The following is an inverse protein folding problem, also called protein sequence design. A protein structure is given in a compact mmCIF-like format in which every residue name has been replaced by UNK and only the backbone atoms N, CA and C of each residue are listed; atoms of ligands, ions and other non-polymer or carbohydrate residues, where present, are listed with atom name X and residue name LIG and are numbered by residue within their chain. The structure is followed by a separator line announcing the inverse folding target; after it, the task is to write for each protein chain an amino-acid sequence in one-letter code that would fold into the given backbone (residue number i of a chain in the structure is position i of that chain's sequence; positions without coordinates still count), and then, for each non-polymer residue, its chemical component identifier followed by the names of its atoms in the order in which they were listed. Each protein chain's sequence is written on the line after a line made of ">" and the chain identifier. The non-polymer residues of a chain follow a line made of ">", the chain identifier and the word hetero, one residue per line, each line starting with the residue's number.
data_IF_311080490217
#
_entry.id   IF_311080490217
#
_cell.length_a   1.000
_cell.length_b   1.000
_cell.length_c   1.000
_cell.angle_alpha   90.00
_cell.angle_beta   90.00
_cell.angle_gamma   90.00
#
_symmetry.space_group_name_H-M   'P 1'
#
loop_
_entity.id
_entity.type
_entity.pdbx_description
1 polymer ?
#
# COMPACT_ATOMS: atom_id res chain seq x y z
N UNK A 1 -17.53 -6.97 -15.89
CA UNK A 1 -18.27 -6.51 -16.88
C UNK A 1 -18.67 -5.29 -17.00
N UNK A 2 -19.79 -4.68 -15.99
CA UNK A 2 -20.44 -3.30 -15.78
C UNK A 2 -19.58 -2.14 -15.59
N UNK A 3 -18.62 -2.54 -14.19
CA UNK A 3 -17.44 -1.08 -14.48
C UNK A 3 -16.58 -1.15 -15.40
N UNK A 4 -15.71 -2.17 -15.85
CA UNK A 4 -15.18 -1.78 -17.36
C UNK A 4 -16.04 -0.99 -18.41
N UNK A 5 -17.19 -1.84 -18.23
CA UNK A 5 -18.24 -0.72 -19.37
C UNK A 5 -18.48 0.86 -19.35
N UNK A 6 -18.58 0.62 -17.89
CA UNK A 6 -18.42 2.56 -17.59
C UNK A 6 -17.24 3.22 -18.21
N UNK A 7 -16.23 2.28 -17.14
CA UNK A 7 -15.09 3.47 -17.47
C UNK A 7 -14.24 3.52 -18.78
N UNK A 8 -14.97 2.57 -19.95
CA UNK A 8 -14.92 2.75 -21.42
C UNK A 8 -16.15 3.82 -21.82
N UNK A 9 -17.00 3.79 -21.35
CA UNK A 9 -18.10 4.79 -22.16
C UNK A 9 -17.64 6.24 -21.13
N UNK A 10 -17.32 6.40 -19.88
CA UNK A 10 -17.26 7.80 -19.50
C UNK A 10 -15.62 8.37 -18.97
N UNK A 11 -14.60 7.08 -19.61
CA UNK A 11 -13.15 7.63 -19.81
C UNK A 11 -13.08 9.02 -20.77
N UNK A 12 -12.30 9.68 -20.20
CA UNK A 12 -11.34 11.03 -20.72
C UNK A 12 -10.22 10.82 -21.50
N UNK A 13 -9.85 9.91 -21.70
CA UNK A 13 -8.39 9.54 -21.64
C UNK A 13 -7.37 9.01 -20.96
N UNK A 14 -7.49 9.44 -19.55
CA UNK A 14 -7.39 8.98 -18.59
C UNK A 14 -6.57 7.28 -18.25
N UNK A 15 -5.99 6.49 -18.17
CA UNK A 15 -5.85 5.37 -17.62
C UNK A 15 -5.98 4.79 -16.20
N UNK A 16 -7.27 3.86 -16.47
CA UNK A 16 -7.73 3.29 -15.30
C UNK A 16 -6.65 1.93 -15.05
N UNK A 17 -6.33 1.47 -14.16
CA UNK A 17 -5.84 0.67 -13.55
C UNK A 17 -7.03 -0.21 -12.42
N UNK A 18 -7.41 -1.67 -12.94
CA UNK A 18 -8.27 -2.13 -11.91
C UNK A 18 -7.82 -3.11 -10.92
N UNK A 19 -7.52 -3.47 -9.91
CA UNK A 19 -6.86 -4.49 -8.97
C UNK A 19 -8.08 -5.15 -8.17
N UNK A 20 -7.87 -6.28 -7.53
CA UNK A 20 -8.85 -6.82 -7.30
C UNK A 20 -8.06 -7.51 -5.94
N UNK A 21 -8.74 -7.82 -4.60
CA UNK A 21 -8.25 -8.17 -3.49
C UNK A 21 -9.14 -9.08 -2.86
N UNK A 22 -8.77 -10.90 -3.10
CA UNK A 22 -9.53 -12.23 -2.66
C UNK A 22 -8.61 -13.03 -1.95
N UNK A 23 -9.30 -13.70 -1.49
CA UNK A 23 -9.07 -14.58 -0.41
C UNK A 23 -9.12 -15.95 -1.39
N UNK A 24 -9.37 -15.78 -2.73
CA UNK A 24 -9.23 -16.75 -4.02
C UNK A 24 -10.17 -18.02 -3.70
N UNK A 25 -11.23 -18.21 -3.11
CA UNK A 25 -11.72 -19.31 -2.59
C UNK A 25 -12.87 -19.56 -3.67
N UNK A 26 -12.95 -18.48 -4.72
CA UNK A 26 -14.25 -18.10 -5.67
C UNK A 26 -13.79 -17.54 -7.09
N UNK A 27 -12.30 -18.27 -7.22
CA UNK A 27 -11.70 -17.98 -8.03
C UNK A 27 -11.69 -19.07 -9.28
N UNK A 28 -12.66 -19.29 -9.67
CA UNK A 28 -12.66 -20.32 -10.92
C UNK A 28 -12.02 -19.70 -12.33
N UNK A 29 -11.79 -20.68 -13.28
CA UNK A 29 -12.09 -20.76 -15.05
C UNK A 29 -12.49 -19.09 -15.50
N UNK A 30 -13.65 -19.23 -15.18
CA UNK A 30 -14.66 -18.00 -16.03
C UNK A 30 -13.81 -16.52 -15.20
N UNK A 31 -13.70 -16.69 -13.71
CA UNK A 31 -13.23 -15.42 -13.55
C UNK A 31 -11.83 -14.84 -13.56
N UNK A 32 -10.89 -15.86 -13.73
CA UNK A 32 -9.77 -15.72 -14.59
C UNK A 32 -9.74 -15.47 -15.99
N UNK A 33 -10.49 -15.88 -16.46
CA UNK A 33 -10.47 -15.31 -18.16
C UNK A 33 -10.95 -14.03 -18.24
N UNK A 34 -12.14 -13.31 -17.44
CA UNK A 34 -12.50 -11.74 -17.21
C UNK A 34 -11.35 -10.98 -16.94
N UNK A 35 -10.53 -11.62 -15.82
CA UNK A 35 -9.87 -10.68 -15.34
C UNK A 35 -8.47 -10.32 -16.19
N UNK A 36 -8.24 -11.35 -16.64
CA UNK A 36 -7.28 -11.32 -17.99
C UNK A 36 -7.44 -10.63 -19.00
N UNK A 37 -8.50 -11.02 -19.25
CA UNK A 37 -8.68 -10.22 -20.60
C UNK A 37 -9.32 -8.13 -20.70
N UNK A 38 -9.07 -7.92 -18.80
CA UNK A 38 -9.33 -6.59 -18.90
C UNK A 38 -8.12 -6.08 -17.59
N UNK A 39 -6.95 -6.71 -18.34
CA UNK A 39 -5.52 -6.62 -17.02
C UNK A 39 -5.34 -5.97 -15.81
N UNK A 40 -6.20 -6.76 -15.15
CA UNK A 40 -6.86 -6.50 -13.59
C UNK A 40 -5.69 -7.34 -12.79
N UNK A 41 -4.83 -6.43 -11.94
CA UNK A 41 -3.79 -7.17 -10.91
C UNK A 41 -4.59 -7.63 -9.46
N UNK A 42 -4.53 -8.78 -9.46
CA UNK A 42 -4.97 -9.88 -8.20
C UNK A 42 -4.18 -9.78 -7.17
N UNK A 43 -4.90 -9.10 -5.95
CA UNK A 43 -4.35 -9.26 -4.52
C UNK A 43 -4.55 -10.38 -3.98
N UNK A 44 -4.30 -11.77 -4.01
CA UNK A 44 -4.03 -13.02 -3.59
C UNK A 44 -3.78 -13.20 -2.07
N UNK A 45 -4.93 -13.45 -1.19
CA UNK A 45 -5.06 -13.70 0.16
C UNK A 45 -4.21 -15.13 0.25
N UNK A 46 -2.93 -15.26 0.66
CA UNK A 46 -2.16 -16.49 0.90
C UNK A 46 -0.82 -16.21 1.71
N UNK A 47 -1.18 -16.61 3.24
CA UNK A 47 0.11 -16.17 3.56
C UNK A 47 1.14 -17.14 3.97
N UNK A 48 1.38 -18.22 3.21
CA UNK A 48 2.50 -19.06 3.00
C UNK A 48 2.46 -20.52 3.12
N UNK A 49 3.29 -21.22 3.51
CA UNK A 49 2.97 -22.89 3.77
C UNK A 49 1.84 -23.51 4.25
N UNK A 50 1.21 -24.39 4.30
CA UNK A 50 -0.15 -24.55 4.78
C UNK A 50 -0.11 -24.54 6.22
N UNK A 51 0.81 -24.71 6.81
CA UNK A 51 0.45 -24.82 8.33
C UNK A 51 0.42 -23.34 8.99
N UNK A 52 1.14 -22.30 8.22
CA UNK A 52 1.22 -20.75 8.06
C UNK A 52 -0.28 -20.02 7.34
N UNK A 53 -0.55 -20.79 6.62
CA UNK A 53 -1.88 -19.91 5.70
C UNK A 53 -3.01 -20.55 6.59
N UNK A 54 -3.43 -22.30 6.95
CA UNK A 54 -3.78 -22.27 7.54
C UNK A 54 -4.60 -22.47 9.30
N UNK A 55 -3.37 -21.61 9.57
CA UNK A 55 -3.38 -21.46 11.44
C UNK A 55 -4.85 -20.55 11.50
N UNK A 56 -5.27 -19.75 10.93
CA UNK A 56 -5.79 -18.78 10.93
C UNK A 56 -6.72 -18.62 9.43
N UNK A 57 -6.63 -18.88 8.90
CA UNK A 57 -7.32 -19.04 6.96
C UNK A 57 -8.35 -20.55 7.53
N UNK A 58 -9.17 -20.51 7.84
CA UNK A 58 -10.43 -21.54 7.86
C UNK A 58 -11.53 -21.25 7.33
N UNK A 59 -12.10 -22.21 7.21
CA UNK A 59 -13.73 -22.04 6.45
C UNK A 59 -14.64 -22.16 7.69
N UNK A 60 -16.03 -21.67 7.86
CA UNK A 60 -17.15 -21.52 8.85
C UNK A 60 -16.74 -22.90 10.08
N UNK A 61 -16.11 -24.10 9.14
CA UNK A 61 -16.66 -25.45 9.78
C UNK A 61 -15.19 -25.95 10.30
N UNK A 62 -14.24 -25.09 10.69
CA UNK A 62 -12.96 -25.18 10.77
C UNK A 62 -11.77 -25.80 9.55
N UNK A 63 -12.02 -26.24 8.55
CA UNK A 63 -11.22 -26.83 7.87
C UNK A 63 -10.52 -25.52 7.23
N UNK A 64 -8.70 -26.17 7.06
CA UNK A 64 -8.31 -25.31 6.25
C UNK A 64 -8.75 -24.84 4.66
N UNK A 65 -8.10 -23.28 4.43
CA UNK A 65 -8.54 -22.85 3.22
C UNK A 65 -6.86 -23.06 1.96
N UNK A 66 -6.13 -23.65 2.26
CA UNK A 66 -4.70 -23.56 1.88
C UNK A 66 -4.98 -24.53 0.09
N UNK A 67 -5.48 -25.65 0.71
CA UNK A 67 -5.14 -26.30 -1.07
C UNK A 67 -6.41 -25.99 -1.67
N UNK A 68 -7.12 -24.80 -1.55
CA UNK A 68 -7.94 -24.31 -2.73
C UNK A 68 -8.04 -22.79 -3.24
N UNK A 69 -7.16 -22.27 -1.97
CA UNK A 69 -6.18 -21.13 -2.30
C UNK A 69 -5.26 -21.30 -3.55
N UNK A 70 -4.38 -22.45 -3.06
CA UNK A 70 -3.63 -22.39 -3.83
C UNK A 70 -3.50 -22.85 -5.38
N UNK A 71 -4.14 -23.99 -5.76
CA UNK A 71 -5.12 -24.30 -7.01
C UNK A 71 -5.48 -22.96 -7.37
N UNK A 72 -6.20 -21.92 -7.02
CA UNK A 72 -6.77 -21.17 -7.39
C UNK A 72 -5.31 -19.67 -8.13
N UNK A 73 -4.28 -19.79 -7.63
CA UNK A 73 -3.44 -19.57 -7.81
C UNK A 73 -2.75 -19.97 -8.87
N UNK A 74 -2.18 -21.32 -8.78
CA UNK A 74 -1.90 -22.15 -9.98
C UNK A 74 -2.85 -21.76 -11.06
N UNK A 75 -3.69 -21.78 -11.16
CA UNK A 75 -5.02 -22.12 -12.05
C UNK A 75 -4.81 -20.08 -12.61
N UNK A 76 -4.59 -19.08 -11.86
CA UNK A 76 -4.09 -17.81 -12.01
C UNK A 76 -3.02 -17.01 -12.78
N UNK A 77 -1.88 -18.03 -12.41
CA UNK A 77 -0.08 -18.08 -13.17
C UNK A 77 0.06 -18.84 -14.37
N UNK A 78 -0.77 -19.92 -14.38
CA UNK A 78 -1.02 -20.46 -15.58
C UNK A 78 -1.72 -19.60 -16.70
N UNK A 79 -2.43 -19.05 -16.31
CA UNK A 79 -3.25 -17.90 -17.17
C UNK A 79 -2.11 -16.78 -17.59
N UNK A 80 -1.05 -16.50 -17.04
CA UNK A 80 -0.46 -15.31 -16.99
C UNK A 80 -1.02 -14.09 -16.62
N UNK A 81 -1.86 -14.25 -15.50
CA UNK A 81 -2.59 -13.12 -14.45
C UNK A 81 -1.34 -12.42 -14.02
N UNK A 82 -1.71 -11.50 -13.74
CA UNK A 82 -0.99 -10.99 -12.49
C UNK A 82 -1.29 -10.56 -11.30
N UNK A 83 -0.45 -11.34 -10.73
CA UNK A 83 -1.07 -11.70 -9.20
C UNK A 83 -0.26 -11.09 -7.95
N UNK A 84 -0.40 -10.33 -7.30
CA UNK A 84 0.70 -10.55 -5.67
C UNK A 84 0.25 -10.92 -4.84
N UNK A 85 1.02 -11.41 -3.92
CA UNK A 85 0.72 -12.00 -3.13
C UNK A 85 0.66 -11.23 -1.67
N UNK A 86 -0.67 -11.43 -0.80
CA UNK A 86 -0.75 -10.61 0.61
C UNK A 86 -1.15 -11.57 1.42
N UNK A 87 0.14 -11.13 2.28
CA UNK A 87 0.72 -11.62 3.29
C UNK A 87 0.56 -11.22 4.95
N UNK A 88 0.00 -11.51 6.07
CA UNK A 88 -0.39 -11.06 6.88
C UNK A 88 0.44 -11.66 7.44
N UNK A 89 1.19 -10.77 8.55
CA UNK A 89 2.31 -11.23 9.51
C UNK A 89 1.47 -11.18 11.19
N UNK A 90 1.40 -11.91 11.27
CA UNK A 90 0.34 -11.97 13.14
C UNK A 90 1.50 -12.88 14.02
N UNK A 91 1.25 -12.94 15.71
CA UNK A 91 1.29 -13.59 16.67
C UNK A 91 2.31 -15.19 16.19
N UNK A 92 1.73 -15.64 14.87
CA UNK A 92 2.01 -16.95 14.53
C UNK A 92 3.07 -17.12 12.97
N UNK A 93 2.67 -16.54 12.44
CA UNK A 93 3.46 -16.53 11.03
C UNK A 93 5.00 -15.49 11.27
N UNK A 94 4.95 -14.75 12.24
CA UNK A 94 6.27 -13.75 12.28
C UNK A 94 7.72 -14.46 12.76
N UNK A 95 6.83 -16.37 12.99
CA UNK A 95 8.66 -16.93 13.12
C UNK A 95 9.01 -17.74 12.15
N UNK A 96 8.25 -17.46 11.14
CA UNK A 96 8.87 -17.99 9.91
C UNK A 96 8.77 -17.62 8.48
N UNK A 97 9.91 -16.12 8.97
CA UNK A 97 10.38 -15.90 7.34
C UNK A 97 11.01 -16.25 6.49
N UNK A 98 11.67 -17.58 6.81
CA UNK A 98 12.39 -18.05 5.71
C UNK A 98 11.12 -19.16 5.04
N UNK A 99 10.19 -19.80 5.35
CA UNK A 99 9.33 -20.19 4.97
C UNK A 99 8.80 -19.82 4.16
N UNK A 100 7.59 -18.75 4.48
CA UNK A 100 7.34 -18.00 3.66
C UNK A 100 7.54 -17.43 2.64
N UNK A 101 8.63 -16.55 2.86
CA UNK A 101 9.57 -16.16 1.61
C UNK A 101 10.06 -17.55 0.59
N UNK A 102 10.68 -18.17 0.98
CA UNK A 102 10.85 -19.52 0.16
C UNK A 102 9.40 -19.91 -0.67
N UNK A 103 8.50 -20.14 0.33
CA UNK A 103 7.23 -20.53 -0.18
C UNK A 103 6.44 -20.28 -1.61
N UNK A 104 6.43 -18.72 -1.17
CA UNK A 104 5.93 -17.84 -2.16
C UNK A 104 6.80 -17.29 -3.43
N UNK A 105 8.41 -17.55 -3.12
CA UNK A 105 9.39 -17.42 -4.65
C UNK A 105 9.40 -18.66 -5.25
N UNK A 106 9.02 -19.54 -5.09
CA UNK A 106 9.03 -21.28 -5.23
C UNK A 106 7.82 -21.87 -5.90
N UNK A 107 6.31 -20.77 -5.43
CA UNK A 107 5.45 -20.80 -5.69
C UNK A 107 5.09 -19.74 -7.39
N UNK A 108 5.84 -19.17 -7.53
CA UNK A 108 5.57 -18.37 -8.89
C UNK A 108 5.36 -16.58 -8.77
N UNK A 109 4.72 -16.38 -7.02
CA UNK A 109 4.30 -15.26 -6.64
C UNK A 109 5.44 -14.58 -6.32
N UNK A 110 6.28 -14.03 -7.20
CA UNK A 110 7.35 -13.06 -6.74
C UNK A 110 7.26 -11.82 -6.50
N UNK A 111 5.84 -10.95 -6.24
CA UNK A 111 5.73 -9.85 -5.59
C UNK A 111 4.62 -9.95 -4.26
N UNK A 112 5.49 -10.03 -3.20
CA UNK A 112 5.24 -10.11 -2.19
C UNK A 112 4.35 -8.76 -1.45
N UNK A 113 3.33 -8.88 -0.64
CA UNK A 113 3.00 -7.57 0.36
C UNK A 113 3.18 -8.36 1.47
N UNK A 114 3.38 -8.10 2.97
CA UNK A 114 3.89 -8.06 3.94
C UNK A 114 3.04 -7.03 5.27
N UNK A 115 1.82 -7.42 5.43
CA UNK A 115 0.83 -6.69 6.07
C UNK A 115 1.10 -7.17 7.56
N UNK A 116 1.68 -6.60 8.56
CA UNK A 116 1.36 -6.37 10.07
C UNK A 116 -0.15 -6.32 10.59
N UNK A 117 -0.15 -7.60 11.48
CA UNK A 117 -1.86 -7.30 11.74
C UNK A 117 -1.04 -6.71 13.34
N UNK A 118 -2.29 -5.51 13.48
CA UNK A 118 -2.25 -4.63 14.54
C UNK A 118 -3.67 -4.82 15.27
N UNK A 119 -4.32 -5.15 16.01
CA UNK A 119 -5.91 -5.28 16.22
C UNK A 119 -6.05 -4.74 17.98
N UNK A 120 -6.71 -3.20 17.93
CA UNK A 120 -6.43 -3.01 19.49
C UNK A 120 -7.39 -3.88 19.72
N UNK A 121 -7.56 -4.24 21.13
CA UNK A 121 -8.70 -5.32 22.21
C UNK A 121 -9.74 -4.26 22.71
N UNK A 122 -10.84 -4.26 22.63
CA UNK A 122 -12.56 -3.70 22.42
C UNK A 122 -12.46 -3.33 23.13
N UNK A 123 -11.75 -4.22 24.90
CA UNK A 123 -12.32 -3.78 25.83
C UNK A 123 -10.92 -2.47 26.75
N UNK A 124 -9.87 -2.61 25.98
CA UNK A 124 -8.91 -2.14 26.30
C UNK A 124 -8.12 -1.76 24.99
N UNK A 125 -8.25 -0.12 24.53
CA UNK A 125 -7.50 -0.22 23.13
C UNK A 125 -6.12 0.35 22.85
N UNK A 126 -5.56 0.29 24.35
CA UNK A 126 -4.23 0.63 24.54
C UNK A 126 -3.56 -1.06 24.32
N UNK A 127 -3.95 -1.68 24.44
CA UNK A 127 -3.23 -3.24 23.98
C UNK A 127 -3.92 -3.43 22.96
N UNK A 128 -3.14 -4.35 22.64
CA UNK A 128 -3.60 -5.66 21.17
C UNK A 128 -3.72 -6.58 21.23
N UNK A 129 -4.49 -7.34 20.53
CA UNK A 129 -5.31 -8.76 20.85
C UNK A 129 -4.19 -9.66 20.76
N UNK A 130 -4.34 -11.14 20.80
CA UNK A 130 -2.94 -11.79 21.14
C UNK A 130 -2.52 -12.26 20.08
N UNK A 131 -3.80 -12.21 19.00
CA UNK A 131 -2.80 -13.14 17.45
C UNK A 131 -2.54 -11.62 16.99
N UNK A 132 -2.35 -10.69 17.29
CA UNK A 132 -1.40 -9.59 16.63
C UNK A 132 0.11 -9.44 16.84
N UNK A 133 0.99 -9.37 15.82
CA UNK A 133 1.94 -9.20 15.39
C UNK A 133 3.05 -8.77 16.89
N UNK A 134 4.11 -9.09 17.63
CA UNK A 134 4.79 -9.04 18.64
C UNK A 134 5.66 -7.72 17.88
N UNK A 135 5.68 -6.17 18.66
CA UNK A 135 6.57 -5.58 17.75
C UNK A 135 8.10 -6.28 17.21
N UNK A 136 9.00 -6.49 18.82
CA UNK A 136 9.84 -7.27 18.55
C UNK A 136 10.26 -8.32 17.79
N UNK A 137 9.23 -9.36 17.57
CA UNK A 137 9.14 -10.06 16.77
C UNK A 137 9.35 -9.98 15.55
N UNK A 138 7.97 -8.84 14.73
CA UNK A 138 8.15 -8.25 14.03
C UNK A 138 9.56 -7.30 12.88
N UNK A 139 10.01 -6.45 13.96
CA UNK A 139 11.39 -6.00 13.65
C UNK A 139 12.52 -7.15 13.07
N UNK A 140 12.59 -8.76 14.18
CA UNK A 140 13.61 -9.94 13.78
C UNK A 140 12.75 -10.52 12.44
N UNK A 141 11.26 -10.12 12.38
CA UNK A 141 11.23 -10.67 11.15
C UNK A 141 11.39 -10.11 9.62
N UNK A 142 11.19 -8.81 9.64
CA UNK A 142 11.69 -7.85 9.07
C UNK A 142 13.26 -7.73 8.69
N UNK A 143 13.91 -7.92 9.53
CA UNK A 143 15.63 -7.78 9.48
C UNK A 143 15.61 -9.09 8.56
N UNK A 144 15.04 -10.59 9.08
CA UNK A 144 15.69 -11.69 8.19
C UNK A 144 15.14 -12.02 6.78
N UNK A 145 14.02 -11.23 6.63
CA UNK A 145 12.99 -11.20 5.12
C UNK A 145 14.10 -10.21 4.07
N UNK A 146 14.40 -9.10 4.88
CA UNK A 146 15.56 -8.16 3.84
C UNK A 146 16.80 -9.21 4.07
N UNK A 147 17.49 -9.65 4.43
CA UNK A 147 18.33 -10.57 4.10
C UNK A 147 18.11 -11.33 3.04
N UNK A 148 17.03 -12.41 2.80
CA UNK A 148 16.20 -12.87 1.46
C UNK A 148 16.07 -11.90 0.53
N UNK A 149 16.02 -11.07 0.88
CA UNK A 149 15.53 -9.94 -0.51
C UNK A 149 16.96 -9.37 -1.01
N UNK A 150 17.36 -9.48 -0.13
CA UNK A 150 18.94 -9.10 -0.89
C UNK A 150 19.94 -10.31 -1.01
N UNK A 151 19.44 -11.25 -0.80
CA UNK A 151 20.33 -12.58 -1.46
C UNK A 151 19.28 -12.73 -2.72
N UNK A 152 18.23 -12.09 -2.94
CA UNK A 152 17.90 -12.55 -4.48
C UNK A 152 18.63 -11.24 -6.00
N UNK A 153 19.06 -10.86 -5.68
CA UNK A 153 19.85 -9.76 -6.18
C UNK A 153 20.41 -10.28 -7.33
N UNK A 154 20.40 -10.13 -8.59
CA UNK A 154 20.72 -10.30 -9.90
C UNK A 154 21.50 -9.22 -10.35
N UNK A 155 22.63 -8.73 -10.44
CA UNK A 155 22.83 -7.33 -9.78
C UNK A 155 22.61 -6.11 -9.90
N UNK A 156 21.47 -5.12 -10.24
CA UNK A 156 20.90 -4.68 -9.51
C UNK A 156 19.01 -4.74 -9.21
N UNK A 157 18.80 -5.82 -9.84
CA UNK A 157 17.23 -5.73 -9.92
C UNK A 157 17.43 -7.28 -8.59
N UNK A 158 16.10 -7.69 -8.20
CA UNK A 158 15.89 -8.60 -6.96
C UNK A 158 14.85 -9.31 -8.12
N UNK A 159 15.22 -10.10 -7.86
CA UNK A 159 14.17 -11.60 -8.27
C UNK A 159 12.92 -11.80 -7.91
N UNK A 160 12.67 -11.48 -6.79
CA UNK A 160 11.07 -11.16 -5.81
C UNK A 160 11.05 -9.52 -5.77
N UNK A 161 9.89 -8.81 -5.57
CA UNK A 161 9.15 -7.68 -5.34
C UNK A 161 8.86 -7.65 -4.11
N UNK A 162 9.38 -7.12 -2.94
CA UNK A 162 8.53 -6.99 -1.69
C UNK A 162 8.32 -5.59 -1.27
N UNK A 163 7.28 -4.70 -1.52
CA UNK A 163 6.55 -3.71 -1.50
C UNK A 163 6.76 -2.67 -0.49
N UNK A 164 7.56 -3.32 0.79
CA UNK A 164 7.81 -2.41 2.22
C UNK A 164 9.35 -1.90 1.74
N UNK A 165 10.19 -2.99 1.28
CA UNK A 165 11.50 -2.37 1.11
C UNK A 165 11.70 -1.50 -0.38
N UNK A 166 10.90 -1.81 -1.42
CA UNK A 166 11.14 -1.40 -2.72
C UNK A 166 10.87 0.15 -2.40
N UNK A 167 9.34 0.47 -1.52
CA UNK A 167 8.87 1.64 -1.01
C UNK A 167 9.55 2.44 -0.33
N UNK A 168 10.75 1.81 0.22
CA UNK A 168 11.68 2.28 1.23
C UNK A 168 13.12 3.06 0.36
N UNK A 169 13.05 1.53 -0.73
CA UNK A 169 14.15 2.46 -1.50
C UNK A 169 13.60 3.44 -2.23
N UNK A 170 13.07 3.59 -2.65
CA UNK A 170 12.48 5.07 -3.08
C UNK A 170 12.70 6.28 -2.30
N UNK A 171 12.66 5.73 -1.05
CA UNK A 171 12.72 6.97 -0.01
C UNK A 171 14.49 7.49 -0.51
N UNK A 172 15.28 6.09 -0.16
CA UNK A 172 16.63 6.25 -0.20
C UNK A 172 17.36 6.61 -1.86
N UNK A 173 16.77 6.58 -2.47
CA UNK A 173 16.98 7.46 -3.93
C UNK A 173 16.11 8.44 -4.13
N UNK A 174 16.01 9.35 -2.87
CA UNK A 174 15.21 10.52 -2.93
C UNK A 174 13.81 10.96 -3.66
N UNK A 175 13.07 9.26 -3.94
CA UNK A 175 11.93 9.82 -4.57
C UNK A 175 10.43 9.77 -3.30
N UNK A 176 9.43 10.16 -3.86
CA UNK A 176 8.36 9.82 -2.53
C UNK A 176 8.21 8.48 -2.99
N UNK A 177 8.05 7.61 -1.56
CA UNK A 177 7.74 6.21 -1.81
C UNK A 177 6.14 6.15 -2.10
N UNK A 178 5.84 4.49 -2.70
CA UNK A 178 4.40 4.81 -3.23
C UNK A 178 3.62 4.07 -2.23
N UNK A 179 4.01 3.86 -0.89
CA UNK A 179 3.20 3.45 0.14
C UNK A 179 2.83 4.45 1.16
N UNK A 180 1.61 4.51 1.42
CA UNK A 180 0.67 5.75 1.89
C UNK A 180 1.56 5.49 3.96
N UNK A 181 1.68 4.37 4.12
CA UNK A 181 2.62 4.28 5.51
C UNK A 181 4.04 5.14 5.79
N UNK A 182 4.63 5.28 4.71
CA UNK A 182 5.40 6.01 4.70
C UNK A 182 5.76 7.79 4.10
N UNK A 183 4.38 7.78 3.74
CA UNK A 183 4.17 9.61 3.35
C UNK A 183 3.50 10.36 4.78
N UNK A 184 4.00 11.41 4.70
CA UNK A 184 4.36 12.51 5.88
C UNK A 184 2.20 12.83 5.87
N UNK A 185 1.41 12.43 5.27
CA UNK A 185 0.17 13.01 5.47
C UNK A 185 -0.91 11.24 4.34
N UNK A 186 -2.27 11.30 5.42
CA UNK A 186 -2.71 10.63 4.89
C UNK A 186 -4.21 11.14 3.97
N UNK A 187 -5.17 10.35 2.62
CA UNK A 187 -5.97 11.07 2.54
C UNK A 187 -5.73 11.19 0.90
N UNK A 188 -4.64 10.49 0.37
CA UNK A 188 -4.77 10.62 -1.60
C UNK A 188 -5.70 9.79 -2.04
N UNK A 189 -6.43 8.97 -0.96
CA UNK A 189 -7.83 7.91 -1.77
C UNK A 189 -9.15 7.53 -0.66
N UNK A 190 -9.89 7.49 -1.76
CA UNK A 190 -10.78 7.57 -0.55
C UNK A 190 -11.83 5.92 -0.80
N UNK A 191 -12.60 5.42 0.50
CA UNK A 191 -13.20 4.15 0.24
C UNK A 191 -14.70 4.67 -0.52
N UNK A 192 -15.39 3.51 -1.14
CA UNK A 192 -16.76 3.41 -1.70
C UNK A 192 -17.12 2.13 -0.67
N UNK A 193 -18.54 2.50 0.24
CA UNK A 193 -18.89 0.93 0.55
C UNK A 193 -19.73 0.92 -0.24
N UNK A 194 -20.14 -0.84 -0.05
CA UNK A 194 -21.28 -1.17 -0.73
C UNK A 194 -22.35 -0.69 -0.75
N UNK A 195 -22.83 0.15 -0.27
CA UNK A 195 -23.78 1.45 -0.23
C UNK A 195 -23.71 2.83 -0.26
N UNK A 196 -22.63 2.33 -0.66
CA UNK A 196 -22.50 4.01 -1.76
C UNK A 196 -21.80 5.20 -0.55
N UNK A 197 -21.58 4.87 0.57
CA UNK A 197 -21.02 5.73 1.94
C UNK A 197 -19.71 5.85 1.10
N UNK A 198 -19.11 6.85 1.66
CA UNK A 198 -17.73 7.16 1.02
C UNK A 198 -16.50 7.41 2.45
N UNK A 199 -15.74 6.96 2.22
CA UNK A 199 -14.88 7.36 4.03
C UNK A 199 -13.46 7.85 3.47
N UNK A 200 -12.54 8.22 4.34
CA UNK A 200 -11.32 8.99 4.24
C UNK A 200 -10.32 8.14 4.05
N UNK A 201 -10.51 6.04 4.60
CA UNK A 201 -9.47 5.23 4.12
C UNK A 201 -10.29 4.02 4.75
N UNK A 202 -9.51 2.59 4.36
CA UNK A 202 -10.35 1.29 4.62
C UNK A 202 -10.27 1.05 6.07
N UNK A 203 -8.98 1.39 6.29
CA UNK A 203 -8.89 1.32 8.26
C UNK A 203 -10.03 2.17 9.03
N UNK A 204 -10.17 3.00 8.39
CA UNK A 204 -11.40 3.64 9.39
C UNK A 204 -13.25 4.53 8.63
N UNK A 205 -13.39 3.34 8.41
CA UNK A 205 -14.14 3.04 8.20
C UNK A 205 -15.57 3.21 9.23
N UNK A 206 -15.98 5.05 9.63
CA UNK A 206 -16.66 5.37 11.19
C UNK A 206 -16.72 6.44 10.50
N UNK A 207 -18.12 6.48 11.36
CA UNK A 207 -19.06 8.14 11.21
C UNK A 207 -18.28 9.17 10.91
N UNK A 208 -17.42 9.61 11.93
CA UNK A 208 -16.46 10.40 12.70
C UNK A 208 -15.58 10.68 10.69
N UNK A 209 -15.34 9.48 10.21
CA UNK A 209 -14.83 9.91 8.70
C UNK A 209 -15.38 9.76 7.45
N UNK A 210 -16.91 9.18 7.63
CA UNK A 210 -17.53 9.44 6.35
C UNK A 210 -17.61 10.75 5.95
N UNK A 211 -17.46 10.62 4.29
CA UNK A 211 -17.22 12.23 4.00
C UNK A 211 -18.58 12.58 2.94
N UNK A 212 -19.49 11.76 2.95
CA UNK A 212 -20.82 11.36 2.10
C UNK A 212 -21.48 10.09 1.73
N UNK A 213 -22.15 10.02 0.40
CA UNK A 213 -22.35 9.20 -0.77
C UNK A 213 -22.50 9.32 -1.69
N UNK A 214 -21.90 8.61 -2.51
CA UNK A 214 -22.26 8.68 -4.45
C UNK A 214 -22.95 9.60 -4.60
N UNK A 215 -24.22 9.15 -4.07
CA UNK A 215 -25.47 9.18 -4.97
C UNK A 215 -25.72 10.87 -4.55
N UNK A 216 -25.57 11.57 -3.70
CA UNK A 216 -25.51 12.74 -3.29
C UNK A 216 -24.51 13.51 -3.71
N UNK A 217 -23.10 13.36 -3.66
CA UNK A 217 -22.04 14.18 -3.99
C UNK A 217 -21.13 13.77 -5.21
N UNK A 218 -20.18 14.60 -5.93
CA UNK A 218 -18.70 13.62 -6.56
C UNK A 218 -17.90 13.34 -5.80
N UNK A 219 -17.35 12.43 -6.42
CA UNK A 219 -16.21 11.88 -5.32
C UNK A 219 -14.71 12.64 -5.83
N UNK A 220 -14.84 13.52 -6.14
CA UNK A 220 -13.99 14.75 -6.51
C UNK A 220 -14.31 15.63 -5.37
N UNK A 221 -15.51 16.03 -5.13
CA UNK A 221 -15.77 16.67 -4.11
C UNK A 221 -15.49 16.45 -2.54
N UNK A 222 -15.63 15.09 -2.30
CA UNK A 222 -15.59 14.33 -1.25
C UNK A 222 -13.85 14.24 -1.06
N UNK A 223 -13.12 13.76 -2.00
CA UNK A 223 -11.44 13.80 -2.05
C UNK A 223 -11.51 15.21 -1.41
N UNK A 224 -11.22 16.31 -1.88
CA UNK A 224 -10.75 17.62 -1.63
C UNK A 224 -11.96 18.31 -0.57
N UNK A 225 -12.89 17.44 0.20
CA UNK A 225 -13.64 17.92 1.50
C UNK A 225 -12.65 18.09 2.26
N UNK A 226 -12.77 19.53 3.46
CA UNK A 226 -12.08 19.62 4.49
C UNK A 226 -11.91 18.56 5.40
N UNK A 227 -13.40 17.83 5.47
CA UNK A 227 -12.79 16.26 6.61
C UNK A 227 -11.44 15.48 5.60
N UNK A 228 -11.68 15.49 4.85
CA UNK A 228 -10.63 14.78 3.90
C UNK A 228 -9.25 15.40 4.36
N UNK A 229 -8.76 16.53 4.23
CA UNK A 229 -7.71 17.15 4.57
C UNK A 229 -7.46 17.55 6.12
N UNK A 230 -8.49 17.07 7.66
CA UNK A 230 -8.30 17.31 8.31
C UNK A 230 -8.12 15.68 8.69
N UNK A 231 -8.64 14.48 8.33
CA UNK A 231 -7.93 13.19 8.68
C UNK A 231 -6.62 12.56 7.97
N UNK A 232 -5.93 13.54 6.88
CA UNK A 232 -4.96 13.46 5.92
C UNK A 232 -3.44 13.63 7.11
N UNK A 233 -4.10 14.99 7.19
CA UNK A 233 -3.19 15.86 8.65
C UNK A 233 -2.95 14.89 10.16
N UNK A 234 -3.98 14.24 10.80
CA UNK A 234 -3.68 13.43 11.64
C UNK A 234 -2.14 12.56 11.82
N UNK A 235 -2.04 12.10 10.45
CA UNK A 235 -1.33 11.30 10.53
C UNK A 235 0.49 12.23 10.89
N UNK A 236 0.06 13.11 10.01
CA UNK A 236 1.69 14.42 10.92
C UNK A 236 1.81 14.98 12.65
N UNK A 237 0.42 14.63 12.93
CA UNK A 237 0.50 14.51 14.63
C UNK A 237 1.16 13.72 14.97
N UNK A 238 2.37 13.66 15.30
CA UNK A 238 3.16 12.50 15.98
C UNK A 238 3.58 12.71 17.50
N UNK A 239 4.06 11.57 17.96
CA UNK A 239 4.05 11.77 19.39
C UNK A 239 5.40 12.41 19.72
N UNK A 240 6.33 13.06 20.72
CA UNK A 240 6.74 13.73 20.81
C UNK A 240 7.89 13.14 20.84
N UNK A 241 8.37 11.05 21.04
CA UNK A 241 9.19 10.80 21.00
C UNK A 241 9.52 10.82 19.70
N UNK A 242 8.74 10.51 18.45
CA UNK A 242 9.03 11.18 17.39
C UNK A 242 9.64 11.91 16.80
N UNK A 243 9.68 13.29 17.76
CA UNK A 243 10.15 14.80 16.45
C UNK A 243 11.82 14.67 17.05
N UNK A 244 12.10 14.16 18.14
CA UNK A 244 13.54 13.36 17.94
C UNK A 244 13.88 12.24 17.48
N UNK A 245 13.26 11.32 16.96
CA UNK A 245 13.92 10.31 16.18
C UNK A 245 14.61 10.30 14.80
N UNK A 246 15.77 9.45 15.00
CA UNK A 246 16.44 9.70 13.76
C UNK A 246 16.16 9.12 12.35
N UNK A 247 15.04 8.06 12.69
CA UNK A 247 14.25 7.52 11.67
C UNK A 247 13.20 8.26 10.96
N UNK A 248 12.60 9.37 11.73
CA UNK A 248 11.29 9.82 11.16
C UNK A 248 11.63 10.47 9.64
N UNK A 249 12.36 10.98 9.30
CA UNK A 249 11.95 10.58 7.59
C UNK A 249 11.80 9.42 6.61
N UNK A 250 12.31 8.43 7.63
CA UNK A 250 12.11 7.32 6.93
C UNK A 250 10.12 6.32 7.11
N UNK A 251 10.27 6.57 9.06
CA UNK A 251 9.12 5.91 9.10
C UNK A 251 7.83 6.77 9.22
N UNK A 252 7.83 8.26 9.26
CA UNK A 252 6.87 9.03 9.06
C UNK A 252 5.74 8.57 10.03
N UNK A 253 6.55 8.04 11.18
CA UNK A 253 5.18 7.24 12.81
C UNK A 253 4.39 6.48 12.05
N UNK A 254 4.21 5.59 10.93
CA UNK A 254 3.82 4.69 10.14
C UNK A 254 2.72 4.90 10.02
N UNK A 255 1.37 4.03 10.01
CA UNK A 255 0.10 4.21 9.84
C UNK A 255 -0.65 4.63 11.33
N UNK A 256 -1.50 5.23 10.93
CA UNK A 256 -2.32 6.50 12.05
C UNK A 256 -3.03 4.67 13.19
N UNK A 257 -3.27 3.94 12.31
CA UNK A 257 -4.58 2.71 12.32
C UNK A 257 -3.84 1.86 13.98
N UNK A 258 -2.24 2.15 13.35
CA UNK A 258 -1.43 1.10 14.22
C UNK A 258 -0.87 1.89 15.94
N UNK A 259 -1.45 3.33 15.72
CA UNK A 259 -0.79 4.18 16.64
C UNK A 259 -2.24 4.09 17.94
N UNK A 260 -2.14 2.85 19.12
CA UNK A 260 -2.52 2.74 19.91
C UNK A 260 -3.27 4.15 20.89
N UNK A 261 -4.50 4.12 21.28
CA UNK A 261 -4.41 5.25 22.34
C UNK A 261 -3.79 4.84 23.23
N UNK A 262 -2.79 5.80 23.54
CA UNK A 262 -2.23 6.08 24.73
C UNK A 262 -3.28 6.77 26.03
N UNK A 263 -2.69 7.08 27.66
CA UNK A 263 -3.00 7.15 28.53
C UNK A 263 -2.80 9.13 28.27
N UNK A 264 -1.94 9.66 27.30
CA UNK A 264 -2.13 10.94 27.12
C UNK A 264 -2.64 11.13 25.68
N UNK A 265 -3.03 10.50 25.05
CA UNK A 265 -3.85 11.09 23.51
C UNK A 265 -2.64 10.54 22.66
N UNK A 266 -1.45 10.90 22.28
CA UNK A 266 -0.36 10.51 21.82
C UNK A 266 0.39 9.37 21.83
N UNK A 267 -0.25 8.35 21.56
CA UNK A 267 0.63 7.06 21.92
C UNK A 267 1.53 6.74 20.29
N UNK A 268 2.69 6.50 20.48
CA UNK A 268 3.60 5.75 18.88
C UNK A 268 3.12 4.80 18.55
N UNK A 269 3.37 4.51 17.43
CA UNK A 269 2.94 3.34 16.55
C UNK A 269 3.40 1.92 17.11
N UNK A 270 2.38 1.05 17.74
CA UNK A 270 2.69 -0.23 17.91
C UNK A 270 3.99 -0.94 17.65
N UNK A 271 4.28 -0.97 16.11
CA UNK A 271 5.68 -1.48 15.66
C UNK A 271 6.83 -0.46 15.81
N UNK A 272 6.55 0.38 16.33
CA UNK A 272 7.70 1.32 16.81
C UNK A 272 9.03 0.81 16.91
N UNK A 273 9.21 -0.03 18.07
CA UNK A 273 10.68 -0.24 18.27
C UNK A 273 11.31 -1.55 17.33
N UNK A 274 9.93 -2.36 16.11
CA UNK A 274 10.17 -2.80 14.84
C UNK A 274 11.15 -2.26 13.62
N UNK A 275 10.20 -1.26 13.73
CA UNK A 275 10.67 -0.47 12.37
C UNK A 275 12.06 0.29 12.65
N UNK A 276 12.50 0.93 14.46
CA UNK A 276 13.72 1.39 14.67
C UNK A 276 14.76 0.33 14.75
N UNK A 277 14.62 -0.88 14.81
CA UNK A 277 15.48 -2.31 14.86
C UNK A 277 15.83 -2.47 13.73
N UNK A 278 14.82 -2.42 12.77
CA UNK A 278 15.00 -2.64 10.73
C UNK A 278 15.56 -1.55 10.26
N UNK A 279 14.97 -0.38 10.45
CA UNK A 279 16.11 0.66 9.86
C UNK A 279 17.48 0.57 10.19
N UNK A 280 18.10 0.55 11.59
CA UNK A 280 19.26 0.67 12.51
C UNK A 280 19.74 -0.58 11.83
N UNK A 281 19.02 -1.60 11.19
CA UNK A 281 19.99 -3.07 10.52
C UNK A 281 19.98 -2.90 8.94
N UNK A 282 19.02 -2.16 8.00
CA UNK A 282 19.49 -2.17 6.75
C UNK A 282 19.93 -0.44 6.10
N UNK A 283 19.75 0.40 7.10
CA UNK A 283 20.09 1.46 6.61
C UNK A 283 21.17 1.67 5.34
N UNK A 284 22.42 0.86 6.08
CA UNK A 284 23.83 1.31 5.48
C UNK A 284 23.45 0.04 4.14
N UNK A 285 22.90 -0.41 4.05
CA UNK A 285 22.56 -1.32 2.97
C UNK A 285 21.99 -0.88 2.02
N UNK A 286 21.06 -0.67 2.30
CA UNK A 286 20.01 0.79 1.14
C UNK A 286 20.43 1.73 1.04
N UNK A 287 21.94 2.42 1.55
CA UNK A 287 23.14 3.55 0.94
C UNK A 287 23.53 2.77 -0.19
N UNK A 288 23.77 1.50 0.30
CA UNK A 288 25.00 1.30 -0.59
C UNK A 288 24.58 0.46 -1.90
N UNK A 289 23.14 -0.06 -1.66
CA UNK A 289 22.56 -0.48 -3.16
C UNK A 289 22.42 0.89 -3.99
N UNK A 290 21.65 2.56 -3.11
CA UNK A 290 21.46 3.29 -3.85
C UNK A 290 22.32 4.30 -4.88
N UNK A 291 23.78 4.06 -4.33
CA UNK A 291 24.51 4.93 -4.53
C UNK A 291 25.31 3.39 -5.70
N UNK A 292 24.79 2.25 -5.87
CA UNK A 292 25.35 1.65 -6.82
C UNK A 292 24.37 2.01 -7.98
N UNK A 293 23.12 1.96 -8.25
CA UNK A 293 22.24 2.13 -9.09
C UNK A 293 22.84 3.89 -9.25
N UNK A 294 22.56 4.69 -8.72
CA UNK A 294 23.23 5.95 -9.26
C UNK A 294 24.38 6.02 -9.93
N UNK A 295 25.55 5.37 -9.40
CA UNK A 295 26.65 5.08 -10.39
C UNK A 295 26.30 4.05 -11.72
N UNK A 296 25.49 3.68 -12.02
CA UNK A 296 25.33 2.72 -13.32
C UNK A 296 24.20 3.29 -14.38
N UNK A 297 23.49 4.17 -13.53
CA UNK A 297 22.60 4.75 -14.51
C UNK A 297 23.61 6.24 -15.35
N UNK A 298 23.59 6.13 -16.19
CA UNK A 298 24.44 7.26 -16.94
C UNK A 298 23.68 8.67 -17.09
N UNK A 299 23.69 9.40 -15.62
CA UNK A 299 22.46 10.87 -16.36
C UNK A 299 22.92 10.74 -17.26
N UNK A 300 21.48 10.98 -17.97
CA UNK A 300 21.27 11.91 -19.15
C UNK A 300 21.76 13.25 -19.09
N UNK A 301 22.55 13.63 -19.57
CA UNK A 301 23.12 14.95 -19.14
C UNK A 301 21.79 15.78 -19.59
N UNK A 302 20.97 16.40 -18.72
CA UNK A 302 20.16 17.18 -18.63
C UNK A 302 20.33 19.04 -18.92
N UNK A 303 21.73 18.78 -19.86
CA UNK A 303 21.79 20.66 -20.69
C UNK A 303 20.76 20.65 -21.29
N UNK A 304 19.71 19.72 -21.95
CA UNK A 304 18.51 20.55 -22.86
C UNK A 304 18.06 21.67 -21.94
N UNK A 305 18.61 22.68 -22.30
CA UNK A 305 17.90 24.20 -22.01
C UNK A 305 16.75 23.86 -22.62
N UNK A 306 15.93 24.24 -21.45
CA UNK A 306 14.31 24.22 -21.38
C UNK A 306 14.29 26.13 -22.22
N UNK A 307 14.13 25.69 -23.68
CA UNK A 307 13.66 26.91 -24.15
C UNK A 307 12.23 27.81 -23.65
N UNK A 308 12.18 27.65 -23.04
CA UNK A 308 10.71 27.99 -21.96
C UNK A 308 10.80 28.51 -20.61
N UNK A 309 12.22 28.72 -20.03
CA UNK A 309 12.12 29.11 -18.72
C UNK A 309 11.49 28.97 -17.57
N UNK A 310 10.38 28.01 -17.75
CA UNK A 310 9.17 27.88 -16.65
C UNK A 310 9.37 27.00 -15.93
N UNK A 311 10.13 27.26 -14.63
CA UNK A 311 9.40 26.18 -13.88
C UNK A 311 8.44 25.78 -13.53
N UNK A 312 8.50 24.29 -12.97
CA UNK A 312 7.39 23.52 -13.01
C UNK A 312 6.47 24.41 -11.93
N UNK A 313 5.37 24.47 -12.06
CA UNK A 313 4.05 25.03 -11.26
C UNK A 313 3.92 24.13 -10.21
N UNK A 314 4.45 24.93 -9.29
CA UNK A 314 4.17 24.57 -7.73
C UNK A 314 3.15 23.95 -7.66
N UNK A 315 2.80 22.67 -7.28
CA UNK A 315 1.20 22.09 -7.23
C UNK A 315 0.79 22.52 -5.91
N UNK A 316 0.06 23.27 -5.68
CA UNK A 316 -0.90 23.67 -4.52
C UNK A 316 -1.92 22.86 -4.35
N UNK A 317 -1.78 21.90 -3.76
CA UNK A 317 -3.12 20.86 -2.93
C UNK A 317 -3.79 21.94 -2.51
N UNK A 318 -5.00 22.64 -3.03
CA UNK A 318 -5.75 23.38 -2.71
C UNK A 318 -6.87 24.74 -3.02
N UNK A 319 -6.00 24.81 -4.34
CA UNK A 319 -6.71 25.91 -4.87
C UNK A 319 -7.75 26.08 -5.73
N UNK A 320 -8.74 26.83 -5.67
CA UNK A 320 -10.04 26.40 -6.77
C UNK A 320 -9.43 26.61 -8.06
N UNK A 321 -9.95 25.69 -8.97
CA UNK A 321 -9.13 26.02 -10.33
C UNK A 321 -10.07 26.64 -11.17
N UNK A 322 -9.39 27.96 -11.55
CA UNK A 322 -10.23 28.66 -12.25
C UNK A 322 -10.69 28.58 -13.10
N UNK A 323 -12.47 28.86 -13.53
CA UNK A 323 -13.11 28.14 -14.66
C UNK A 323 -12.31 28.36 -15.98
N UNK A 324 -11.30 29.62 -15.96
CA UNK A 324 -11.22 29.68 -17.48
C UNK A 324 -9.14 29.21 -17.88
N UNK A 325 -8.86 28.60 -16.34
CA UNK A 325 -7.54 28.21 -16.57
C UNK A 325 -7.57 26.38 -17.72
N UNK A 326 -6.54 26.51 -18.78
CA UNK A 326 -6.47 24.88 -18.89
C UNK A 326 -6.90 23.66 -18.06
N UNK A 327 -7.71 22.39 -18.56
CA UNK A 327 -8.32 21.76 -17.61
C UNK A 327 -7.04 20.93 -17.51
N UNK A 328 -6.68 20.55 -15.84
CA UNK A 328 -5.52 20.07 -15.47
C UNK A 328 -5.94 17.99 -15.79
N UNK A 329 -6.95 18.28 -16.71
CA UNK A 329 -6.91 16.91 -17.57
C UNK A 329 -5.83 16.81 -18.64
N UNK A 330 -5.08 18.03 -19.16
CA UNK A 330 -4.84 17.93 -20.26
C UNK A 330 -5.17 17.66 -21.57
N UNK A 331 -6.53 18.08 -21.26
CA UNK A 331 -7.68 17.91 -22.33
C UNK A 331 -7.37 19.39 -23.39
N UNK A 332 -6.40 20.21 -23.43
CA UNK A 332 -6.53 21.61 -23.44
C UNK A 332 -7.55 22.66 -24.00
N UNK A 333 -8.59 21.94 -23.24
CA UNK A 333 -9.69 22.96 -22.90
C UNK A 333 -9.47 23.86 -21.99
N UNK A 334 -10.76 24.67 -21.52
CA UNK A 334 -10.53 25.55 -20.18
C UNK A 334 -11.37 24.20 -19.91
N UNK A 335 -10.74 24.49 -18.53
CA UNK A 335 -11.81 23.82 -17.33
C UNK A 335 -13.55 23.71 -17.16
N UNK A 336 -14.02 25.19 -17.39
CA UNK A 336 -15.39 25.15 -17.60
C UNK A 336 -16.15 24.77 -18.94
N UNK A 337 -15.05 23.84 -19.36
CA UNK A 337 -15.73 23.46 -21.06
C UNK A 337 -15.34 21.58 -21.15
N UNK A 338 -14.41 21.50 -20.18
CA UNK A 338 -14.48 20.12 -19.77
C UNK A 338 -14.39 20.01 -18.26
N UNK A 339 -13.80 19.06 -17.46
CA UNK A 339 -14.12 18.67 -15.86
C UNK A 339 -14.84 19.51 -15.26
N UNK A 340 -14.72 20.78 -15.24
CA UNK A 340 -15.91 21.43 -14.57
C UNK A 340 -17.10 22.12 -15.20
N UNK A 341 -17.56 21.75 -16.27
CA UNK A 341 -18.75 21.44 -17.29
C UNK A 341 -19.65 21.52 -16.16
#
# INVERSE_FOLDING_TARGET
>A
GKCVGFQQRFGCGQTVGNGLQTNGLLMDAEWVRFLKSYNWLVGLSLDGPQHVHDHYRRTRGGGGTWKKVTASAERMLAAGLAVNALIVVNDYSVRFPDEIYAFHKNFGLSHMQFVPCVEPAKNDPSRVLGFSVPAEGYGRFLCRLFDLWMDDFSGLQPATSVRLFESLFHAYMGYPPPECTLLHACGTYVVVEHNGDVFSCDFFVHPAWRLGNVKDARLSEMLNAERQFVFGRRKANLPDQCNGCRWLSLCRGGCPKDRLPGQAGKAPNHLCSAYQMFFEYSDQRFRRLAKRMESQQPYPDTQAEDPTGGRPPDVKVGGKVSRNRPCPCGSGKKYKRCCGA
#
